data_IF_838793041720
#
_entry.id   IF_838793041720
#
_cell.length_a   1.000
_cell.length_b   1.000
_cell.length_c   1.000
_cell.angle_alpha   90.00
_cell.angle_beta   90.00
_cell.angle_gamma   90.00
#
_symmetry.space_group_name_H-M   'P 1'
#
loop_
_entity.id
_entity.type
_entity.pdbx_description
1 polymer ?
#
# COMPACT_ATOMS: atom_id res chain seq x y z
N UNK A 1 17.72 21.02 -28.14
CA UNK A 1 16.59 21.55 -28.63
C UNK A 1 16.17 22.44 -28.01
N UNK A 2 15.47 23.38 -28.89
CA UNK A 2 15.31 24.36 -28.36
C UNK A 2 14.05 24.65 -27.33
N UNK A 3 14.11 25.62 -26.23
CA UNK A 3 13.33 25.48 -25.19
C UNK A 3 11.91 25.33 -25.53
N UNK A 4 11.47 26.03 -26.61
CA UNK A 4 10.18 25.88 -27.74
C UNK A 4 9.66 24.76 -28.18
N UNK A 5 10.63 24.12 -28.59
CA UNK A 5 10.55 22.77 -29.13
C UNK A 5 10.12 22.01 -28.14
N UNK A 6 10.84 21.89 -26.84
CA UNK A 6 10.74 20.82 -25.50
C UNK A 6 8.98 21.05 -25.28
N UNK A 7 8.49 22.56 -25.10
CA UNK A 7 7.22 23.19 -24.63
C UNK A 7 6.44 22.02 -25.22
N UNK A 8 6.47 22.68 -26.87
CA UNK A 8 5.66 21.69 -28.09
C UNK A 8 5.26 20.16 -27.36
N UNK A 9 6.49 19.58 -27.07
CA UNK A 9 6.50 18.20 -26.88
C UNK A 9 5.88 17.99 -25.89
N UNK A 10 5.85 18.55 -24.27
CA UNK A 10 5.50 18.19 -23.34
C UNK A 10 3.76 18.41 -23.91
N UNK A 11 3.19 19.74 -24.64
CA UNK A 11 1.93 20.07 -24.72
C UNK A 11 1.38 18.72 -25.12
N UNK A 12 2.04 18.12 -26.35
CA UNK A 12 1.73 16.92 -27.21
C UNK A 12 1.83 15.82 -26.50
N UNK A 13 2.39 15.57 -25.43
CA UNK A 13 2.27 14.23 -24.74
C UNK A 13 1.15 14.35 -23.54
N UNK A 14 1.18 15.82 -23.30
CA UNK A 14 0.05 16.08 -22.12
C UNK A 14 -1.69 15.96 -23.07
N UNK A 15 -1.61 16.44 -24.60
CA UNK A 15 -2.79 15.76 -25.33
C UNK A 15 -3.16 14.31 -25.21
N UNK A 16 -2.06 13.46 -25.40
CA UNK A 16 -2.23 11.91 -26.09
C UNK A 16 -2.23 11.33 -24.57
N UNK A 17 -1.80 11.78 -23.48
CA UNK A 17 -2.27 11.15 -21.97
C UNK A 17 -3.62 11.52 -21.94
N UNK A 18 -4.36 11.96 -22.13
CA UNK A 18 -5.65 12.71 -21.68
C UNK A 18 -6.60 11.89 -22.94
N UNK A 19 -6.25 11.92 -23.86
CA UNK A 19 -7.04 10.73 -24.92
C UNK A 19 -6.82 9.44 -24.71
N UNK A 20 -5.81 9.38 -24.39
CA UNK A 20 -5.72 7.59 -23.69
C UNK A 20 -6.76 7.45 -22.43
N UNK A 21 -6.38 8.39 -21.68
CA UNK A 21 -7.34 8.21 -20.24
C UNK A 21 -8.77 8.14 -20.80
N UNK A 22 -9.51 8.92 -21.21
CA UNK A 22 -10.81 8.97 -22.00
C UNK A 22 -10.89 7.79 -22.83
N UNK A 23 -10.36 7.34 -23.31
CA UNK A 23 -10.41 5.86 -24.38
C UNK A 23 -10.63 5.11 -23.59
N UNK A 24 -9.54 4.70 -22.48
CA UNK A 24 -9.36 4.13 -21.57
C UNK A 24 -10.69 3.95 -20.64
N UNK A 25 -11.57 4.88 -19.89
CA UNK A 25 -12.95 5.14 -19.51
C UNK A 25 -14.29 5.04 -20.33
N UNK A 26 -13.84 4.88 -21.49
CA UNK A 26 -14.93 4.80 -22.27
C UNK A 26 -14.75 3.44 -23.27
N UNK A 27 -14.16 2.65 -23.34
CA UNK A 27 -13.90 1.55 -24.28
C UNK A 27 -14.12 0.43 -22.97
N UNK A 28 -12.98 0.22 -21.67
CA UNK A 28 -13.10 -0.65 -21.01
C UNK A 28 -15.13 -1.20 -20.27
N UNK A 29 -14.96 -2.29 -19.62
CA UNK A 29 -15.53 -2.63 -19.58
C UNK A 29 -15.14 -3.20 -17.57
N UNK A 30 -15.86 -2.45 -17.04
CA UNK A 30 -15.34 -2.40 -15.61
C UNK A 30 -16.15 -3.43 -14.45
N UNK A 31 -15.47 -4.54 -14.11
CA UNK A 31 -16.47 -5.49 -13.21
C UNK A 31 -16.02 -5.10 -11.69
N UNK A 32 -16.33 -3.63 -11.39
CA UNK A 32 -16.40 -3.78 -10.22
C UNK A 32 -17.72 -3.98 -9.24
N UNK A 33 -17.32 -3.98 -7.94
CA UNK A 33 -18.35 -4.54 -6.45
C UNK A 33 -19.40 -3.18 -6.85
N UNK A 34 -19.23 -1.53 -6.74
CA UNK A 34 -20.02 -1.03 -7.07
C UNK A 34 -19.56 0.13 -8.41
N UNK A 35 -20.42 1.11 -8.63
CA UNK A 35 -20.53 1.44 -9.84
C UNK A 35 -19.52 2.91 -9.41
N UNK A 36 -19.84 3.30 -8.16
CA UNK A 36 -19.04 4.32 -8.16
C UNK A 36 -17.26 4.07 -7.79
N UNK A 37 -17.03 3.03 -7.71
CA UNK A 37 -15.46 2.86 -7.93
C UNK A 37 -15.13 3.48 -9.30
N UNK A 38 -16.05 3.18 -9.97
CA UNK A 38 -15.36 3.75 -11.83
C UNK A 38 -14.97 5.01 -11.55
N UNK A 39 -15.43 5.62 -10.94
CA UNK A 39 -15.52 7.48 -10.52
C UNK A 39 -14.78 7.81 -9.48
N UNK A 40 -14.34 6.78 -8.51
CA UNK A 40 -13.10 6.97 -7.46
C UNK A 40 -12.23 6.78 -7.83
N UNK A 41 -12.08 5.80 -9.03
CA UNK A 41 -10.54 5.79 -10.13
C UNK A 41 -10.14 6.89 -11.10
N UNK A 42 -11.12 7.00 -12.01
CA UNK A 42 -11.55 7.89 -13.04
C UNK A 42 -10.55 9.55 -12.18
N UNK A 43 -11.08 9.66 -11.12
CA UNK A 43 -10.81 11.10 -10.32
C UNK A 43 -8.89 10.50 -9.86
N UNK A 44 -9.12 9.54 -9.62
CA UNK A 44 -7.39 9.33 -8.81
C UNK A 44 -6.44 9.31 -10.05
N UNK A 45 -7.19 8.54 -11.22
CA UNK A 45 -6.13 8.74 -12.73
C UNK A 45 -6.41 10.06 -13.18
N UNK A 46 -6.61 10.83 -13.56
CA UNK A 46 -7.01 12.04 -13.61
C UNK A 46 -5.97 13.04 -12.93
N UNK A 47 -5.86 12.41 -11.39
CA UNK A 47 -4.89 13.09 -10.62
C UNK A 47 -3.67 12.43 -10.88
N UNK A 48 -3.45 11.50 -11.12
CA UNK A 48 -1.82 10.68 -11.12
C UNK A 48 -1.39 10.55 -12.45
N UNK A 49 -1.86 9.80 -13.29
CA UNK A 49 -2.26 9.31 -15.01
C UNK A 49 -1.66 10.66 -15.37
N UNK A 50 -2.21 11.71 -15.30
CA UNK A 50 -1.99 13.08 -16.48
C UNK A 50 -0.69 14.08 -15.73
N UNK A 51 -0.12 13.47 -14.65
CA UNK A 51 1.07 14.28 -14.52
C UNK A 51 1.24 15.34 -14.33
N UNK A 52 -0.11 16.00 -14.41
CA UNK A 52 -0.62 17.89 -14.83
C UNK A 52 -0.29 18.64 -13.29
N UNK A 53 -0.09 18.24 -12.21
CA UNK A 53 0.53 18.55 -10.59
C UNK A 53 0.96 17.91 -9.96
N UNK A 54 1.61 18.58 -9.22
CA UNK A 54 3.06 17.52 -8.00
C UNK A 54 1.99 16.59 -7.35
N UNK A 55 2.98 15.39 -6.89
CA UNK A 55 1.91 14.48 -6.33
C UNK A 55 3.31 14.76 -4.82
N UNK A 56 2.57 14.69 -3.68
CA UNK A 56 3.29 14.23 -2.77
C UNK A 56 2.68 13.09 -1.61
N UNK A 57 3.51 12.32 -1.69
CA UNK A 57 3.44 11.45 -0.29
C UNK A 57 4.15 11.30 0.85
N UNK A 58 3.75 11.04 1.94
CA UNK A 58 3.99 11.03 3.30
C UNK A 58 3.80 10.16 4.18
N UNK A 59 4.85 9.42 4.69
CA UNK A 59 4.56 8.39 5.87
C UNK A 59 4.72 8.33 6.87
N UNK A 60 4.24 8.35 7.66
CA UNK A 60 4.50 8.52 9.54
C UNK A 60 4.76 7.41 10.32
N UNK A 61 6.10 6.98 10.65
CA UNK A 61 6.50 5.68 11.85
C UNK A 61 6.11 6.64 12.85
N UNK A 62 5.59 5.70 13.68
CA UNK A 62 5.18 6.04 15.51
C UNK A 62 5.79 5.07 16.49
N UNK A 63 5.93 5.04 17.38
CA UNK A 63 6.57 4.28 18.07
C UNK A 63 5.42 2.99 19.03
N UNK A 64 5.81 1.83 18.91
CA UNK A 64 4.78 0.90 19.03
C UNK A 64 3.85 0.37 19.97
N UNK A 65 4.84 1.06 21.38
CA UNK A 65 4.32 0.98 22.49
C UNK A 65 3.52 2.65 23.03
N UNK A 66 3.50 3.28 22.18
CA UNK A 66 3.43 5.01 22.62
C UNK A 66 3.35 5.81 21.25
N UNK A 67 1.69 4.83 20.98
CA UNK A 67 1.53 5.68 19.09
C UNK A 67 2.36 7.36 19.23
N UNK A 68 1.68 8.33 20.47
CA UNK A 68 1.61 9.77 20.34
C UNK A 68 3.08 10.06 19.63
N UNK A 69 3.98 9.20 20.07
CA UNK A 69 5.59 9.48 19.94
C UNK A 69 5.70 9.24 18.25
N UNK A 70 5.95 10.43 17.23
CA UNK A 70 6.15 10.24 15.85
C UNK A 70 8.11 9.75 16.09
N UNK A 71 8.11 8.85 15.44
CA UNK A 71 10.23 8.53 14.89
C UNK A 71 10.85 8.96 13.83
N UNK A 72 9.52 8.90 12.82
CA UNK A 72 10.09 8.92 11.35
C UNK A 72 9.23 9.76 10.49
N UNK A 73 9.53 10.55 9.38
CA UNK A 73 8.69 11.24 9.11
C UNK A 73 9.06 11.16 7.51
N UNK A 74 8.49 10.97 6.49
CA UNK A 74 8.91 9.91 5.33
C UNK A 74 8.22 11.29 4.08
N UNK A 75 8.79 11.43 2.96
CA UNK A 75 8.45 11.91 1.65
C UNK A 75 8.79 11.86 0.32
N UNK A 76 8.20 11.62 -0.07
CA UNK A 76 8.24 11.11 -1.67
C UNK A 76 7.71 12.01 -2.54
N UNK A 77 8.38 13.07 -3.10
CA UNK A 77 7.54 14.50 -4.11
C UNK A 77 8.14 13.98 -5.31
N UNK A 78 6.81 13.80 -6.47
CA UNK A 78 7.17 14.12 -7.81
C UNK A 78 6.41 15.28 -8.39
N UNK A 79 7.45 15.99 -8.89
CA UNK A 79 6.99 16.97 -9.47
C UNK A 79 6.81 17.03 -11.35
N UNK A 80 6.01 16.96 -11.60
CA UNK A 80 6.03 16.76 -13.21
C UNK A 80 6.86 18.02 -14.48
N UNK A 81 7.13 19.45 -13.76
CA UNK A 81 7.81 20.20 -13.94
C UNK A 81 8.95 20.49 -14.36
N UNK A 82 9.20 19.88 -15.49
CA UNK A 82 10.28 19.64 -16.14
C UNK A 82 11.38 18.29 -16.65
N UNK A 83 10.58 17.55 -16.51
CA UNK A 83 10.11 16.05 -16.08
C UNK A 83 9.17 15.07 -16.97
N UNK A 84 8.24 15.86 -17.76
CA UNK A 84 7.14 14.69 -18.78
C UNK A 84 7.81 14.18 -19.70
N UNK A 85 8.81 14.41 -20.09
CA UNK A 85 9.61 13.37 -21.31
C UNK A 85 10.69 12.47 -20.71
N UNK A 86 10.85 12.46 -19.22
CA UNK A 86 11.81 11.56 -18.64
C UNK A 86 10.89 10.19 -18.67
N UNK A 87 11.87 9.12 -18.82
CA UNK A 87 12.09 8.09 -19.26
C UNK A 87 11.78 7.55 -17.08
N UNK A 88 12.79 8.02 -16.72
CA UNK A 88 12.50 7.77 -15.45
C UNK A 88 12.19 9.19 -14.78
N UNK A 89 11.40 8.77 -13.67
CA UNK A 89 10.96 10.09 -12.97
C UNK A 89 11.35 10.17 -11.48
N UNK A 90 12.54 11.51 -11.66
CA UNK A 90 12.48 12.56 -10.89
C UNK A 90 12.02 12.40 -9.30
N UNK A 91 12.00 11.64 -8.40
CA UNK A 91 11.28 11.81 -6.78
C UNK A 91 12.13 12.11 -6.23
N UNK A 92 11.77 13.28 -5.77
CA UNK A 92 12.71 13.99 -4.40
C UNK A 92 11.86 13.14 -3.14
N UNK A 93 12.65 12.29 -2.16
CA UNK A 93 12.89 11.61 -1.46
C UNK A 93 13.63 12.05 -0.05
N UNK A 94 12.78 12.61 1.19
CA UNK A 94 13.43 12.94 1.75
C UNK A 94 12.70 11.96 3.36
N UNK A 95 13.71 11.81 4.08
CA UNK A 95 14.26 10.77 5.40
C UNK A 95 14.62 11.64 6.85
N UNK A 96 13.31 11.57 7.37
CA UNK A 96 13.75 12.48 8.83
C UNK A 96 13.50 11.43 10.00
N UNK A 97 14.61 11.50 10.97
CA UNK A 97 14.12 11.28 12.37
C UNK A 97 14.45 12.10 13.29
N UNK A 98 13.12 11.93 13.73
CA UNK A 98 12.56 13.14 14.96
C UNK A 98 13.83 12.99 16.23
N UNK A 99 15.03 13.54 16.17
CA UNK A 99 15.82 13.67 17.41
C UNK A 99 15.37 13.34 18.62
N UNK A 100 13.91 13.97 19.24
CA UNK A 100 13.84 13.55 20.29
C UNK A 100 13.52 12.36 20.53
N UNK A 101 13.18 11.65 20.04
CA UNK A 101 12.63 10.15 19.73
C UNK A 101 12.97 9.28 18.87
N UNK A 102 14.80 9.91 18.45
CA UNK A 102 15.54 8.91 17.98
C UNK A 102 15.85 7.60 18.51
N UNK A 103 15.96 7.79 19.98
CA UNK A 103 16.21 6.06 20.81
C UNK A 103 14.78 5.31 21.04
N UNK A 104 13.55 5.54 21.08
CA UNK A 104 12.26 4.74 20.54
C UNK A 104 12.36 4.06 19.58
N UNK A 105 12.83 2.89 19.48
CA UNK A 105 13.13 1.56 18.09
C UNK A 105 11.84 0.37 18.24
N UNK A 106 11.04 0.36 17.42
CA UNK A 106 10.09 -0.72 16.87
C UNK A 106 10.84 -1.99 17.06
N UNK A 107 10.48 -2.59 17.63
CA UNK A 107 11.13 -4.17 17.32
C UNK A 107 10.16 -5.45 17.48
N UNK A 108 9.10 -5.16 18.38
CA UNK A 108 8.05 -6.21 18.81
C UNK A 108 7.08 -6.43 17.95
N UNK A 109 6.25 -5.76 17.45
CA UNK A 109 5.29 -5.51 16.38
C UNK A 109 6.08 -4.87 15.18
N UNK A 110 6.72 -4.13 14.87
CA UNK A 110 7.39 -4.05 13.27
C UNK A 110 8.97 -4.11 13.34
N UNK A 111 9.30 -4.55 12.34
CA UNK A 111 10.70 -4.57 12.09
C UNK A 111 11.60 -3.29 12.39
N UNK A 112 12.62 -3.21 13.00
CA UNK A 112 13.10 -1.26 13.24
C UNK A 112 13.92 -1.92 11.72
N UNK A 113 13.39 -0.61 10.69
CA UNK A 113 13.94 0.08 9.57
C UNK A 113 14.54 1.62 9.75
N UNK A 114 14.39 1.59 10.86
CA UNK A 114 14.25 3.45 11.29
C UNK A 114 15.83 3.72 9.62
N UNK A 115 16.98 3.26 10.43
CA UNK A 115 18.73 3.26 9.90
C UNK A 115 18.62 2.68 8.47
N UNK A 116 17.77 2.26 7.71
CA UNK A 116 17.35 1.76 6.39
C UNK A 116 17.32 2.21 4.91
N UNK A 117 17.48 3.73 5.15
CA UNK A 117 16.98 4.05 4.51
C UNK A 117 17.65 4.20 2.91
N UNK A 118 16.84 3.75 1.46
CA UNK A 118 17.40 3.47 0.31
C UNK A 118 17.59 4.37 -0.22
N UNK A 119 17.52 5.81 -0.24
CA UNK A 119 17.35 6.64 -1.18
C UNK A 119 18.95 7.51 -0.82
N UNK A 120 19.60 6.77 0.71
CA UNK A 120 20.89 7.63 1.01
C UNK A 120 20.71 8.58 2.28
N UNK A 121 20.37 9.42 2.49
CA UNK A 121 20.77 10.42 3.98
C UNK A 121 19.68 10.29 4.42
N UNK A 122 19.23 10.49 5.70
CA UNK A 122 18.42 10.52 6.72
C UNK A 122 19.00 11.32 7.54
N UNK A 123 17.73 12.54 7.80
CA UNK A 123 18.21 13.89 8.35
C UNK A 123 18.07 13.52 9.94
N UNK A 124 18.55 14.14 10.96
CA UNK A 124 18.25 14.02 11.86
C UNK A 124 17.50 15.65 12.46
N UNK A 125 16.32 15.59 12.84
CA UNK A 125 15.53 17.29 13.07
C UNK A 125 14.83 16.82 14.15
N UNK A 126 14.88 17.87 15.03
CA UNK A 126 13.92 18.27 15.94
C UNK A 126 12.42 18.25 15.40
N UNK A 127 11.61 18.04 16.61
CA UNK A 127 10.03 18.22 16.15
C UNK A 127 9.52 19.28 15.59
N UNK A 128 9.74 20.20 16.19
CA UNK A 128 9.83 22.07 16.13
C UNK A 128 10.38 22.30 14.40
N UNK A 129 12.17 22.17 14.27
CA UNK A 129 12.42 21.78 12.96
C UNK A 129 11.33 20.94 11.81
N UNK A 130 10.92 19.63 12.20
CA UNK A 130 10.27 19.23 11.00
C UNK A 130 8.97 19.52 10.94
N UNK A 131 8.12 20.10 12.09
CA UNK A 131 7.37 20.85 11.91
C UNK A 131 7.19 22.34 10.52
N UNK A 132 7.91 22.82 10.94
CA UNK A 132 8.71 24.34 10.30
C UNK A 132 8.67 23.17 8.79
N UNK A 133 9.64 22.45 8.21
CA UNK A 133 10.10 21.96 6.89
C UNK A 133 9.10 21.36 6.23
N UNK A 134 8.00 20.72 7.06
CA UNK A 134 6.56 19.88 6.72
C UNK A 134 5.60 21.29 6.43
N UNK A 135 5.52 21.92 6.91
CA UNK A 135 4.73 23.31 6.45
C UNK A 135 5.19 24.26 5.52
N UNK A 136 6.19 24.25 5.36
CA UNK A 136 6.73 24.86 3.86
C UNK A 136 6.75 23.85 2.99
N UNK A 137 7.63 22.85 3.01
CA UNK A 137 6.85 21.38 1.81
C UNK A 137 5.51 21.47 1.08
N UNK A 138 4.67 21.60 2.55
CA UNK A 138 2.93 21.51 2.14
C UNK A 138 2.29 22.94 1.52
N UNK A 139 3.11 24.17 1.95
CA UNK A 139 2.69 25.26 1.32
C UNK A 139 2.79 25.51 0.41
N UNK A 140 4.20 24.97 -0.57
CA UNK A 140 4.75 25.01 -1.84
C UNK A 140 4.43 23.78 -2.62
N UNK A 141 3.57 22.99 -2.41
CA UNK A 141 3.49 21.68 -2.89
C UNK A 141 2.26 21.87 -3.00
N UNK A 142 1.61 21.40 -2.17
CA UNK A 142 0.24 21.40 -1.95
C UNK A 142 -0.73 22.69 -2.28
N UNK A 143 -0.41 24.17 -1.82
CA UNK A 143 -1.55 25.46 -1.51
C UNK A 143 -0.45 25.79 -3.01
N UNK A 144 0.12 26.58 -3.09
CA UNK A 144 0.70 27.67 -4.45
C UNK A 144 0.89 26.79 -5.38
N UNK A 145 1.20 25.13 -5.45
CA UNK A 145 1.16 24.67 -6.83
C UNK A 145 -0.09 23.45 -7.08
N UNK A 146 -0.63 23.67 -5.71
CA UNK A 146 -2.27 23.01 -6.05
C UNK A 146 -1.74 21.52 -6.16
N UNK A 147 -1.00 20.86 -5.87
CA UNK A 147 -0.58 19.61 -5.66
C UNK A 147 -1.58 18.38 -4.88
N UNK A 148 -1.20 17.47 -5.09
CA UNK A 148 -2.00 16.60 -4.58
C UNK A 148 -1.72 15.43 -3.75
N UNK A 149 -1.94 15.04 -2.40
CA UNK A 149 -1.19 13.66 -1.48
C UNK A 149 -1.61 12.71 -2.06
N UNK A 150 -0.34 12.05 -2.25
CA UNK A 150 -0.71 10.56 -2.01
C UNK A 150 -1.14 9.47 -0.94
N UNK A 151 -0.89 8.31 -0.85
CA UNK A 151 -0.69 8.05 0.20
C UNK A 151 -1.29 6.23 0.84
N UNK A 152 -0.79 5.77 1.51
CA UNK A 152 -1.79 4.47 1.97
C UNK A 152 -2.16 4.97 3.29
N UNK A 153 -3.71 4.67 3.61
CA UNK A 153 -4.25 4.81 4.34
C UNK A 153 -3.52 6.10 5.31
N UNK A 154 -4.05 7.64 4.10
CA UNK A 154 -3.81 8.77 4.47
C UNK A 154 -4.63 9.37 5.52
N UNK A 155 -5.62 8.83 6.18
CA UNK A 155 -6.26 9.93 7.66
C UNK A 155 -5.17 9.03 8.82
N UNK A 156 -4.63 8.00 8.94
CA UNK A 156 -3.85 7.95 9.64
C UNK A 156 -2.58 8.68 9.51
N UNK A 157 -2.10 8.97 8.47
CA UNK A 157 -0.94 9.81 8.14
C UNK A 157 -1.55 11.32 9.11
N UNK A 158 -2.54 11.57 8.28
CA UNK A 158 -2.60 13.16 8.76
C UNK A 158 -3.33 13.15 9.84
N UNK A 159 -3.52 12.37 10.92
CA UNK A 159 -4.03 12.51 12.63
C UNK A 159 -2.34 12.97 13.01
N UNK A 160 -1.09 12.25 12.56
CA UNK A 160 0.01 12.37 13.10
C UNK A 160 0.45 14.17 12.76
N UNK A 161 0.44 13.97 11.64
CA UNK A 161 0.41 15.32 10.88
C UNK A 161 0.23 16.59 11.66
N UNK A 162 -0.93 16.57 11.94
CA UNK A 162 -2.19 17.54 12.85
C UNK A 162 -1.52 17.74 14.25
N UNK A 163 -1.30 16.24 14.79
CA UNK A 163 -0.85 16.36 16.39
C UNK A 163 0.65 16.40 16.04
N UNK A 164 1.49 16.87 15.41
CA UNK A 164 3.03 17.72 15.02
C UNK A 164 2.54 19.08 15.24
N UNK A 165 1.61 19.46 15.40
CA UNK A 165 0.89 21.04 15.06
C UNK A 165 1.44 21.76 13.34
N UNK A 166 1.10 20.79 12.41
CA UNK A 166 0.69 20.88 11.33
C UNK A 166 -0.21 21.14 10.64
N UNK A 167 -1.00 22.01 9.66
CA UNK A 167 -1.95 22.50 9.16
C UNK A 167 -2.10 21.78 8.08
N UNK A 168 -3.03 20.03 7.61
CA UNK A 168 -2.93 20.16 6.64
C UNK A 168 -4.50 19.22 5.92
N UNK A 169 -4.72 20.10 5.17
CA UNK A 169 -6.20 20.10 4.60
C UNK A 169 -6.14 20.33 2.45
N UNK A 170 -6.31 19.10 2.16
CA UNK A 170 -6.00 19.31 0.95
C UNK A 170 -7.45 18.32 0.14
N UNK A 171 -7.96 18.97 -0.52
CA UNK A 171 -9.03 18.52 -0.96
C UNK A 171 -8.58 17.22 -2.30
N UNK A 172 -7.55 16.89 -2.95
CA UNK A 172 -7.25 16.00 -3.47
C UNK A 172 -6.25 14.97 -3.39
N UNK A 173 -6.57 13.80 -2.86
CA UNK A 173 -5.80 12.78 -2.00
C UNK A 173 -6.37 11.64 -3.01
N UNK A 174 -5.38 10.96 -3.42
CA UNK A 174 -5.26 9.56 -3.84
C UNK A 174 -4.92 8.67 -3.01
N UNK A 175 -5.78 7.32 -2.30
CA UNK A 175 -5.61 6.78 -1.38
C UNK A 175 -4.93 5.33 -1.95
N UNK A 176 -3.91 4.92 -1.62
CA UNK A 176 -3.64 3.76 -2.65
C UNK A 176 -4.31 1.99 -1.73
N UNK A 177 -4.79 2.29 -0.66
CA UNK A 177 -5.59 0.99 -0.27
C UNK A 177 -6.51 1.14 -0.68
N UNK A 178 -7.40 2.31 -0.41
CA UNK A 178 -8.72 2.50 -1.24
C UNK A 178 -8.56 1.89 -2.51
N UNK A 179 -7.49 2.48 -3.26
CA UNK A 179 -7.80 2.17 -4.69
C UNK A 179 -7.46 1.00 -5.45
N UNK A 180 -6.70 0.14 -4.57
CA UNK A 180 -6.76 -1.36 -4.45
C UNK A 180 -7.39 -1.96 -3.98
N UNK A 181 -8.12 -1.73 -2.97
CA UNK A 181 -9.48 -2.39 -3.05
C UNK A 181 -10.70 -1.99 -3.46
N UNK A 182 -11.00 -1.07 -4.66
CA UNK A 182 -11.75 -1.31 -5.57
C UNK A 182 -11.44 -2.41 -6.90
N UNK A 183 -10.34 -2.84 -6.60
CA UNK A 183 -9.76 -4.50 -7.49
C UNK A 183 -9.48 -5.97 -7.10
N UNK A 184 -9.30 -5.53 -5.38
CA UNK A 184 -9.32 -7.10 -4.64
C UNK A 184 -9.95 -6.54 -3.13
N UNK A 185 -10.52 -7.83 -2.25
CA UNK A 185 -11.08 -7.84 -1.15
C UNK A 185 -9.73 -7.83 0.05
N UNK A 186 -8.75 -8.35 -0.45
CA UNK A 186 -7.27 -9.10 0.42
C UNK A 186 -6.32 -8.48 0.11
N UNK A 187 -5.59 -8.04 0.58
CA UNK A 187 -4.09 -8.20 0.04
C UNK A 187 -3.65 -6.28 0.43
N UNK A 188 -4.45 -5.58 0.77
CA UNK A 188 -3.69 -3.81 0.52
C UNK A 188 -2.33 -3.76 1.45
N UNK A 189 -2.14 -4.55 2.34
CA UNK A 189 -1.04 -3.72 2.97
C UNK A 189 -0.41 -3.19 1.58
N UNK A 190 0.84 -2.22 1.88
CA UNK A 190 1.87 -1.57 0.76
C UNK A 190 2.32 -2.72 0.34
N UNK A 191 3.20 -3.57 1.12
CA UNK A 191 3.53 -4.92 0.81
C UNK A 191 2.85 -5.87 -0.39
N UNK A 192 1.60 -6.02 0.12
CA UNK A 192 1.01 -6.81 -0.48
C UNK A 192 0.76 -6.09 -1.77
N UNK A 193 0.11 -5.03 -1.85
CA UNK A 193 -0.03 -4.11 -3.24
C UNK A 193 1.31 -4.09 -4.03
N UNK A 194 2.76 -3.96 -3.41
CA UNK A 194 3.88 -4.05 -4.41
C UNK A 194 4.06 -5.60 -4.73
N UNK A 195 3.82 -6.60 -4.46
CA UNK A 195 3.51 -7.72 -4.84
C UNK A 195 2.98 -8.19 -6.20
N UNK A 196 1.40 -7.72 -6.19
CA UNK A 196 0.40 -7.83 -6.72
C UNK A 196 1.06 -6.96 -8.03
N UNK A 197 1.45 -5.65 -8.00
CA UNK A 197 2.14 -4.69 -9.17
C UNK A 197 3.49 -5.13 -9.63
N UNK A 198 4.06 -6.53 -9.08
CA UNK A 198 5.07 -6.87 -9.54
C UNK A 198 6.61 -5.57 -9.03
N UNK A 199 6.16 -4.76 -8.33
CA UNK A 199 7.18 -3.72 -7.86
C UNK A 199 8.17 -4.11 -7.12
N UNK A 200 9.60 -3.97 -7.33
CA UNK A 200 10.78 -5.00 -6.17
C UNK A 200 10.92 -3.68 -5.30
N UNK A 201 10.92 -4.25 -4.23
CA UNK A 201 10.85 -3.58 -2.92
C UNK A 201 11.49 -3.83 -1.44
N UNK A 202 12.69 -3.08 -0.86
CA UNK A 202 13.23 -3.35 0.19
C UNK A 202 13.22 -2.40 1.38
N UNK A 203 13.16 -3.02 2.59
CA UNK A 203 13.23 -1.97 3.78
C UNK A 203 11.94 -0.86 3.87
N UNK A 204 11.16 -1.92 3.47
CA UNK A 204 9.63 -1.43 4.86
C UNK A 204 9.31 -1.17 6.06
N UNK A 205 8.94 -0.47 6.42
CA UNK A 205 8.84 0.20 7.73
C UNK A 205 10.26 1.31 8.13
N UNK A 206 10.50 1.87 6.87
CA UNK A 206 11.43 3.06 7.33
C UNK A 206 10.28 4.00 6.04
N UNK A 207 10.29 5.04 7.18
CA UNK A 207 8.79 5.94 6.44
C UNK A 207 9.14 6.55 5.24
N UNK A 208 10.47 6.85 4.79
CA UNK A 208 10.70 7.46 3.42
C UNK A 208 10.72 6.42 2.35
N UNK A 209 10.95 4.99 2.52
CA UNK A 209 11.19 4.20 1.75
C UNK A 209 9.53 3.97 1.24
N UNK A 210 8.70 4.03 2.44
CA UNK A 210 7.43 3.67 2.55
C UNK A 210 6.18 4.57 1.65
N UNK A 211 6.87 5.92 1.73
CA UNK A 211 6.70 7.13 1.24
C UNK A 211 6.91 6.78 -0.61
N UNK A 212 7.97 6.44 -0.60
CA UNK A 212 8.52 6.35 -2.36
C UNK A 212 7.98 4.89 -2.42
N UNK A 213 7.77 4.16 -2.30
CA UNK A 213 7.40 2.84 -2.98
C UNK A 213 5.74 2.73 -3.17
N UNK A 214 4.96 4.21 -2.43
CA UNK A 214 3.62 4.33 -1.94
C UNK A 214 3.22 5.01 -3.33
N UNK A 215 4.39 5.67 -3.60
CA UNK A 215 4.41 6.68 -4.93
C UNK A 215 4.02 6.06 -6.09
N UNK A 216 5.10 4.90 -5.99
CA UNK A 216 5.41 4.21 -7.19
C UNK A 216 3.77 3.16 -7.52
N UNK A 217 3.58 2.68 -6.37
CA UNK A 217 2.28 1.72 -6.47
C UNK A 217 1.33 2.96 -6.78
N UNK A 218 0.94 3.92 -6.87
CA UNK A 218 0.29 4.91 -7.55
C UNK A 218 -0.26 5.14 -8.57
N UNK A 219 1.40 5.55 -9.09
CA UNK A 219 1.86 5.26 -10.62
C UNK A 219 1.57 3.97 -10.88
N UNK A 220 1.39 2.92 -10.83
CA UNK A 220 0.90 1.41 -11.18
C UNK A 220 -0.68 1.52 -11.03
N UNK A 221 -0.97 1.71 -10.22
CA UNK A 221 -2.63 1.48 -9.69
C UNK A 221 -3.41 2.41 -10.86
N UNK A 222 -2.70 3.53 -11.09
CA UNK A 222 -3.26 4.60 -12.06
C UNK A 222 -3.13 4.48 -13.40
N UNK A 223 -2.56 3.52 -13.74
CA UNK A 223 -1.75 3.63 -15.64
C UNK A 223 -2.90 2.50 -15.78
N UNK A 224 -3.58 3.15 -17.38
CA UNK A 224 -4.23 2.05 -17.77
C UNK A 224 -3.68 0.87 -18.32
N UNK A 225 -1.86 1.15 -18.69
CA UNK A 225 -1.87 -0.31 -19.67
C UNK A 225 -1.81 -1.39 -18.57
N UNK A 226 -1.00 -0.80 -17.29
CA UNK A 226 -0.77 -1.58 -15.83
C UNK A 226 -1.60 -2.55 -15.58
N UNK A 227 -2.80 -1.34 -15.68
CA UNK A 227 -4.44 -2.30 -14.96
C UNK A 227 -4.46 -3.35 -15.87
N UNK A 228 -4.86 -2.86 -17.05
CA UNK A 228 -5.27 -4.28 -18.38
C UNK A 228 -4.37 -5.26 -17.64
N UNK A 229 -3.21 -5.36 -17.71
CA UNK A 229 -2.00 -6.52 -17.89
C UNK A 229 -2.09 -6.95 -16.72
N UNK A 230 -2.32 -6.20 -15.70
CA UNK A 230 -2.34 -6.93 -14.43
C UNK A 230 -3.79 -7.54 -13.31
N UNK A 231 -4.87 -7.34 -14.84
CA UNK A 231 -6.57 -7.48 -14.62
C UNK A 231 -6.66 -6.67 -13.45
N UNK A 232 -7.19 -5.67 -13.29
CA UNK A 232 -6.91 -4.76 -12.14
C UNK A 232 -8.39 -4.09 -12.05
N UNK A 233 -8.65 -4.37 -13.19
CA UNK A 233 -10.47 -3.42 -13.83
C UNK A 233 -11.58 -4.97 -13.27
N UNK A 234 -10.63 -5.89 -13.06
CA UNK A 234 -12.00 -6.95 -12.89
C UNK A 234 -11.81 -6.81 -11.43
N UNK A 235 -12.97 -7.15 -10.66
CA UNK A 235 -13.14 -7.20 -8.75
C UNK A 235 -12.82 -8.90 -8.63
N UNK A 236 -11.46 -9.19 -7.99
CA UNK A 236 -11.24 -10.06 -7.81
C UNK A 236 -11.57 -10.75 -6.32
N UNK A 237 -12.68 -11.57 -6.06
CA UNK A 237 -13.05 -12.19 -4.30
C UNK A 237 -11.72 -13.14 -4.49
N UNK A 238 -11.02 -12.67 -3.53
CA UNK A 238 -10.03 -13.95 -2.53
C UNK A 238 -10.78 -15.34 -2.40
N UNK A 239 -11.42 -16.23 -3.43
CA UNK A 239 -12.64 -17.41 -2.59
C UNK A 239 -11.51 -18.44 -1.92
N UNK A 240 -10.19 -18.47 -1.68
CA UNK A 240 -9.58 -19.13 -0.49
C UNK A 240 -8.72 -18.43 0.49
N UNK A 241 -9.19 -18.73 2.02
CA UNK A 241 -8.64 -18.66 3.43
C UNK A 241 -7.04 -18.86 3.04
N UNK A 242 -6.21 -18.45 2.71
CA UNK A 242 -4.57 -18.61 3.46
C UNK A 242 -4.66 -19.55 4.17
N UNK A 243 -4.21 -20.78 4.24
CA UNK A 243 -4.16 -21.88 5.02
C UNK A 243 -3.52 -20.82 6.37
N UNK A 244 -3.67 -21.12 7.84
CA UNK A 244 -2.79 -20.45 9.12
C UNK A 244 -1.19 -21.00 8.35
N UNK A 245 -1.14 -22.29 7.93
CA UNK A 245 0.12 -22.93 7.88
C UNK A 245 0.77 -22.44 6.64
N UNK A 246 -0.11 -21.54 5.52
CA UNK A 246 0.49 -20.86 4.25
C UNK A 246 0.53 -19.84 4.86
N UNK A 247 -0.23 -18.56 5.20
CA UNK A 247 0.05 -17.55 6.06
C UNK A 247 2.03 -17.79 7.17
N UNK A 248 1.78 -18.53 7.78
CA UNK A 248 3.16 -18.67 8.70
C UNK A 248 4.14 -19.16 7.41
N UNK A 249 4.11 -19.63 6.35
CA UNK A 249 5.27 -19.83 5.79
C UNK A 249 5.49 -18.59 5.00
N UNK A 250 4.48 -17.90 4.16
CA UNK A 250 4.82 -16.86 4.06
C UNK A 250 5.53 -15.53 4.81
N UNK A 251 5.13 -15.60 5.86
CA UNK A 251 5.71 -14.61 7.16
C UNK A 251 7.05 -15.61 7.22
N UNK A 252 7.31 -16.77 7.20
CA UNK A 252 8.77 -17.35 7.28
C UNK A 252 9.84 -16.88 6.29
N UNK A 253 9.03 -17.31 4.80
CA UNK A 253 9.80 -16.59 3.65
C UNK A 253 10.13 -14.83 3.79
N UNK A 254 9.29 -14.42 4.19
CA UNK A 254 9.47 -12.80 4.64
C UNK A 254 10.55 -12.69 5.55
N UNK A 255 10.52 -13.71 6.52
CA UNK A 255 11.83 -13.21 7.06
C UNK A 255 13.10 -13.52 6.23
N UNK A 256 13.14 -14.91 6.31
CA UNK A 256 14.49 -15.14 4.93
C UNK A 256 14.49 -14.37 3.88
N UNK A 257 13.75 -13.39 2.79
CA UNK A 257 14.08 -12.57 1.80
C UNK A 257 14.73 -11.69 2.73
N UNK A 258 14.74 -11.21 3.62
CA UNK A 258 15.43 -10.06 4.00
C UNK A 258 16.34 -10.30 4.94
N UNK A 259 16.88 -11.61 5.05
CA UNK A 259 18.52 -12.35 6.04
C UNK A 259 19.27 -12.85 4.67
N UNK A 260 18.69 -12.84 3.36
CA UNK A 260 19.28 -13.64 2.53
C UNK A 260 20.05 -11.97 1.60
N UNK A 261 20.34 -11.29 1.81
CA UNK A 261 20.67 -10.13 1.38
C UNK A 261 22.48 -9.59 2.15
N UNK A 262 22.58 -11.24 3.06
CA UNK A 262 23.96 -10.81 3.40
C UNK A 262 24.51 -12.23 3.77
N UNK A 263 24.05 -13.49 2.57
CA UNK A 263 24.63 -14.94 2.37
C UNK A 263 25.02 -14.70 1.30
N UNK A 264 26.43 -15.14 1.29
CA UNK A 264 27.06 -14.89 0.16
C UNK A 264 27.24 -16.28 -0.67
N UNK A 265 25.79 -16.65 -0.59
CA UNK A 265 25.87 -18.14 -1.73
C UNK A 265 25.20 -17.90 -2.67
N UNK A 266 25.78 -17.66 -4.22
CA UNK A 266 24.78 -17.36 -5.50
C UNK A 266 23.81 -18.63 -5.53
N UNK A 267 22.83 -18.49 -6.31
CA UNK A 267 22.04 -19.19 -6.16
C UNK A 267 22.44 -20.05 -7.66
N UNK A 268 21.94 -21.35 -7.23
CA UNK A 268 22.76 -21.86 -8.47
C UNK A 268 21.97 -21.81 -10.07
N UNK A 269 22.22 -22.38 -11.01
CA UNK A 269 21.50 -22.34 -12.51
C UNK A 269 20.20 -22.97 -12.43
N UNK A 270 20.68 -24.03 -11.61
CA UNK A 270 18.89 -24.61 -11.12
C UNK A 270 17.94 -24.06 -10.84
N UNK A 271 18.17 -23.28 -10.03
CA UNK A 271 17.25 -22.30 -8.87
C UNK A 271 16.52 -21.56 -9.76
N UNK A 272 17.69 -21.02 -10.65
CA UNK A 272 17.34 -19.97 -11.63
C UNK A 272 16.23 -20.71 -12.73
N UNK A 273 16.43 -21.90 -13.24
CA UNK A 273 15.62 -22.37 -14.08
C UNK A 273 14.21 -23.13 -13.86
N UNK A 274 14.20 -23.25 -12.30
CA UNK A 274 13.00 -23.63 -11.75
C UNK A 274 11.65 -22.37 -11.95
N UNK A 275 12.57 -21.32 -11.17
CA UNK A 275 12.00 -20.03 -11.00
C UNK A 275 11.35 -19.68 -11.91
N UNK A 276 12.13 -19.24 -13.20
CA UNK A 276 11.11 -18.83 -14.10
C UNK A 276 9.98 -19.82 -14.62
N UNK A 277 10.11 -21.24 -14.61
CA UNK A 277 8.82 -21.68 -14.93
C UNK A 277 7.54 -21.29 -14.26
N UNK A 278 7.71 -20.91 -12.85
CA UNK A 278 6.69 -20.35 -11.75
C UNK A 278 6.03 -19.23 -12.65
N UNK A 279 6.98 -18.30 -12.88
CA UNK A 279 6.54 -17.10 -13.05
C UNK A 279 5.70 -16.83 -14.30
N UNK A 280 5.78 -17.50 -15.00
CA UNK A 280 4.84 -17.86 -15.93
C UNK A 280 3.56 -18.15 -15.98
N UNK A 281 3.60 -19.42 -15.51
CA UNK A 281 1.88 -19.77 -15.37
C UNK A 281 1.18 -19.92 -14.17
N UNK A 282 1.88 -18.90 -12.76
CA UNK A 282 0.87 -19.18 -11.51
C UNK A 282 -0.01 -17.95 -11.55
N UNK A 283 0.36 -16.52 -12.38
CA UNK A 283 -0.29 -15.48 -11.85
C UNK A 283 -1.56 -15.24 -12.97
N UNK A 284 -2.03 -15.83 -13.73
CA UNK A 284 -3.20 -15.86 -14.68
C UNK A 284 -3.95 -17.28 -14.58
N UNK A 285 -3.83 -18.31 -13.50
CA UNK A 285 -4.63 -19.32 -13.85
C UNK A 285 -5.68 -19.27 -12.71
N UNK A 286 -5.58 -17.85 -11.81
CA UNK A 286 -6.13 -18.53 -10.41
C UNK A 286 -7.47 -17.08 -10.00
N UNK A 287 -7.86 -16.98 -10.98
CA UNK A 287 -8.75 -15.97 -10.67
C UNK A 287 -10.37 -16.53 -11.92
N UNK A 288 -11.18 -16.56 -11.06
CA UNK A 288 -12.47 -16.96 -12.07
C UNK A 288 -13.30 -15.42 -12.00
N UNK A 289 -14.34 -15.33 -13.03
CA UNK A 289 -14.20 -14.28 -13.35
C UNK A 289 -15.86 -13.87 -12.17
N UNK A 290 -16.52 -12.85 -11.28
CA UNK A 290 -17.59 -13.02 -10.92
C UNK A 290 -18.77 -12.63 -11.84
N UNK A 291 -19.80 -13.46 -12.25
CA UNK A 291 -20.68 -13.51 -13.06
C UNK A 291 -22.23 -13.66 -12.43
N UNK A 292 -22.04 -12.11 -11.86
CA UNK A 292 -23.37 -11.47 -10.93
C UNK A 292 -24.51 -11.85 -10.59
N UNK A 293 -24.40 -13.46 -10.47
CA UNK A 293 -25.58 -14.26 -9.80
C UNK A 293 -25.67 -14.79 -8.98
N UNK A 294 -24.73 -15.01 -8.26
CA UNK A 294 -24.74 -16.10 -6.87
C UNK A 294 -25.44 -15.02 -5.71
N UNK A 295 -26.75 -15.97 -5.49
CA UNK A 295 -27.35 -15.45 -3.87
C UNK A 295 -26.52 -15.84 -3.05
N UNK A 296 -26.45 -14.39 -1.66
CA UNK A 296 -25.79 -14.87 -1.01
C UNK A 296 -25.94 -16.22 -0.06
N UNK A 297 -24.74 -17.17 -0.19
CA UNK A 297 -24.40 -18.15 0.99
C UNK A 297 -24.58 -17.89 2.33
N UNK A 298 -25.28 -18.56 3.12
CA UNK A 298 -25.74 -18.52 4.48
C UNK A 298 -24.56 -18.65 5.30
N UNK A 299 -24.55 -17.52 6.30
CA UNK A 299 -23.25 -18.07 7.18
C UNK A 299 -23.41 -19.19 7.97
N UNK A 300 -22.99 -20.22 7.83
CA UNK A 300 -22.47 -21.56 9.19
C UNK A 300 -22.87 -20.69 10.72
N UNK A 301 -23.71 -20.54 11.45
CA UNK A 301 -23.63 -20.18 12.81
C UNK A 301 -24.93 -20.44 13.73
N UNK A 302 -25.08 -22.07 13.48
CA UNK A 302 -25.54 -22.20 15.00
C UNK A 302 -25.72 -23.64 15.36
N UNK A 303 -25.18 -24.29 16.50
CA UNK A 303 -24.88 -25.15 16.72
C UNK A 303 -26.39 -25.98 17.37
N UNK A 304 -26.33 -26.67 16.92
CA UNK A 304 -27.53 -27.65 17.65
C UNK A 304 -27.04 -28.82 19.04
N UNK A 305 -27.92 -28.07 20.05
CA UNK A 305 -27.58 -28.84 21.13
C UNK A 305 -28.19 -30.23 21.24
N UNK A 306 -27.80 -31.40 21.40
CA UNK A 306 -28.16 -32.44 21.62
C UNK A 306 -28.50 -33.08 23.15
N UNK A 307 -29.22 -33.47 23.61
CA UNK A 307 -29.71 -33.46 25.36
C UNK A 307 -28.99 -34.53 26.25
N UNK A 308 -28.75 -33.42 27.26
CA UNK A 308 -28.40 -34.89 28.54
C UNK A 308 -29.01 -35.76 28.65
N UNK A 309 -28.70 -36.87 28.91
CA UNK A 309 -29.14 -37.82 29.85
C UNK A 309 -28.51 -37.99 31.03
N UNK A 310 -29.54 -37.63 32.03
CA UNK A 310 -28.96 -38.37 33.26
C UNK A 310 -30.45 -38.53 34.49
N UNK A 311 -31.28 -39.14 33.76
CA UNK A 311 -31.93 -40.02 35.00
C UNK A 311 -31.87 -39.63 36.31
N UNK A 312 -33.61 -39.01 36.38
CA UNK A 312 -34.24 -38.73 37.61
C UNK A 312 -33.69 -39.80 38.98
N UNK A 313 -33.88 -39.06 40.10
CA UNK A 313 -33.79 -38.86 41.67
C UNK A 313 -34.50 -40.53 41.65
N UNK A 314 -34.42 -41.55 42.74
CA UNK A 314 -34.53 -41.78 44.36
C UNK A 314 -33.39 -42.12 45.34
N UNK A 315 -33.32 -42.24 46.28
CA UNK A 315 -34.36 -42.07 47.43
C UNK A 315 -33.09 -42.58 48.46
N UNK A 316 -33.47 -42.16 49.62
CA UNK A 316 -32.92 -42.34 51.11
C UNK A 316 -31.78 -42.77 52.07
N UNK A 317 -31.71 -41.95 53.03
CA UNK A 317 -30.67 -42.62 54.20
C UNK A 317 -30.11 -43.77 54.83
N UNK A 318 -29.03 -43.50 54.69
CA UNK A 318 -28.72 -44.16 56.34
C UNK A 318 -27.42 -44.65 56.92
N UNK A 319 -26.78 -43.93 57.30
CA UNK A 319 -25.60 -44.57 58.44
C UNK A 319 -24.31 -45.21 58.14
N UNK A 320 -23.36 -45.05 58.94
CA UNK A 320 -22.82 -45.65 59.83
C UNK A 320 -21.66 -46.73 58.88
N UNK A 321 -20.39 -47.04 59.03
CA UNK A 321 -19.35 -46.68 59.74
C UNK A 321 -18.20 -47.07 59.55
N UNK A 322 -16.99 -46.65 59.38
CA UNK A 322 -15.41 -47.46 59.76
C UNK A 322 -15.33 -49.15 59.40
N UNK A 323 -14.91 -49.46 58.61
CA UNK A 323 -13.44 -50.05 58.84
C UNK A 323 -12.54 -50.15 56.98
#
# INVERSE_FOLDING_TARGET
MSVKGILKQSAAVQGALKETLESYFTSNNFKFVKETHVAALKKAMETVYLRSKPLVCIDVEAYEKVPSKVTELGLAIYDPESQLLSIQPAIKTFHIIISENKHLLNSRFVPNKKFEFNGGISYELSMAQSRQFLTEIFDHYLVERKGSIVGHNVEGDVKWIRGLGVELDNKSVVDTEKLFHISRSRGASLRGILRVLGIPHANLHNAANDAYYTLLASFALCDPVQRQQLNLDCFMRDLTPVSKSRAKLEKRSEKFIHRVRVETSLPRFADFRDSVSVFNDEIQSRSEEYNGNDEAVPTAGESEKQPNDVTTKEGVATKESSE
#
